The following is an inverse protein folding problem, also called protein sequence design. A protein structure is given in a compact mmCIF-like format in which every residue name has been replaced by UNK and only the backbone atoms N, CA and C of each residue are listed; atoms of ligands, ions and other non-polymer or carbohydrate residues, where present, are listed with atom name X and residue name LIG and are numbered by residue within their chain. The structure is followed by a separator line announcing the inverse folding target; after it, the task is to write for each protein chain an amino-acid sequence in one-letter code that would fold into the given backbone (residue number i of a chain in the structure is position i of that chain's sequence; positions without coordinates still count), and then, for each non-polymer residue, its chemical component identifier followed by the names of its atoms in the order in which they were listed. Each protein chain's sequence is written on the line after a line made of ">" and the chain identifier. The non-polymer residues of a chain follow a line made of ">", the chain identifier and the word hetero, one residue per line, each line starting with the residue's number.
data_IF_202391675958
#
_entry.id   IF_202391675958
#
_cell.length_a   1.000
_cell.length_b   1.000
_cell.length_c   1.000
_cell.angle_alpha   90.00
_cell.angle_beta   90.00
_cell.angle_gamma   90.00
#
_symmetry.space_group_name_H-M   'P 1'
#
loop_
_entity.id
_entity.type
_entity.pdbx_description
1 polymer ?
#
# COMPACT_ATOMS: atom_id res chain seq x y z
N UNK A 1 11.79 1.60 -29.49
CA UNK A 1 10.48 1.43 -28.86
C UNK A 1 10.47 0.09 -27.94
N UNK A 2 10.35 -0.44 -26.87
CA UNK A 2 10.24 -1.21 -26.45
C UNK A 2 8.38 -0.92 -25.87
N UNK A 3 7.69 -1.84 -25.99
CA UNK A 3 6.35 -1.71 -25.78
C UNK A 3 6.28 -2.51 -24.09
N UNK A 4 5.71 -1.61 -23.48
CA UNK A 4 5.34 -2.16 -21.75
C UNK A 4 4.56 -2.95 -22.02
N UNK A 5 4.81 -4.07 -21.83
CA UNK A 5 3.92 -5.49 -21.69
C UNK A 5 3.66 -5.82 -20.62
N UNK A 6 2.80 -5.39 -19.79
CA UNK A 6 1.77 -5.83 -18.67
C UNK A 6 1.83 -7.33 -18.69
N UNK A 7 2.29 -8.15 -17.75
CA UNK A 7 3.01 -9.40 -17.72
C UNK A 7 1.79 -9.40 -16.50
N UNK A 8 0.55 -9.96 -17.14
CA UNK A 8 -0.71 -10.93 -15.90
C UNK A 8 -0.34 -12.00 -15.56
N UNK A 9 -0.05 -12.40 -14.38
CA UNK A 9 0.30 -13.85 -13.89
C UNK A 9 -0.97 -13.97 -13.59
N UNK A 10 -1.24 -15.65 -13.97
CA UNK A 10 -2.43 -16.38 -13.31
C UNK A 10 -1.98 -17.58 -13.06
N UNK A 11 -3.09 -17.60 -11.43
CA UNK A 11 -2.98 -18.67 -10.38
C UNK A 11 -4.18 -19.47 -10.57
N UNK A 12 -3.95 -20.68 -10.50
CA UNK A 12 -4.75 -21.75 -10.77
C UNK A 12 -5.54 -21.99 -9.91
N UNK A 13 -6.73 -22.51 -9.27
CA UNK A 13 -7.15 -22.85 -8.08
C UNK A 13 -8.04 -24.16 -8.24
N UNK A 14 -7.88 -25.25 -7.64
CA UNK A 14 -8.57 -26.71 -8.06
C UNK A 14 -9.77 -26.02 -7.06
N UNK A 15 -10.80 -25.83 -7.50
CA UNK A 15 -12.06 -26.30 -6.82
C UNK A 15 -13.14 -27.11 -6.55
N UNK A 16 -13.75 -27.42 -5.79
CA UNK A 16 -15.01 -28.68 -5.68
C UNK A 16 -16.37 -27.84 -6.61
N UNK A 17 -17.19 -28.54 -7.42
CA UNK A 17 -18.30 -28.26 -7.86
C UNK A 17 -19.10 -27.51 -7.04
N UNK A 18 -19.29 -27.51 -5.90
CA UNK A 18 -20.27 -27.28 -5.03
C UNK A 18 -19.30 -25.97 -4.23
N UNK A 19 -18.16 -25.92 -4.11
CA UNK A 19 -17.56 -24.63 -4.11
C UNK A 19 -17.42 -23.59 -5.00
N UNK A 20 -17.64 -23.57 -6.30
CA UNK A 20 -17.30 -23.62 -7.48
C UNK A 20 -19.26 -22.26 -7.42
N UNK A 21 -19.98 -23.64 -7.59
CA UNK A 21 -21.47 -22.56 -7.42
C UNK A 21 -21.82 -21.96 -6.31
N UNK A 22 -20.85 -22.02 -5.34
CA UNK A 22 -21.30 -20.80 -4.01
C UNK A 22 -19.83 -19.79 -4.15
N UNK A 23 -19.54 -20.01 -4.96
CA UNK A 23 -18.48 -18.69 -5.40
C UNK A 23 -19.31 -17.97 -6.34
N UNK A 24 -19.91 -18.40 -7.49
CA UNK A 24 -20.66 -17.52 -8.20
C UNK A 24 -22.04 -17.09 -7.81
N UNK A 25 -22.74 -17.66 -6.60
CA UNK A 25 -23.38 -17.02 -6.06
C UNK A 25 -22.80 -15.94 -5.55
N UNK A 26 -22.30 -15.85 -4.59
CA UNK A 26 -21.48 -14.85 -4.07
C UNK A 26 -21.15 -13.42 -5.08
N UNK A 27 -20.58 -14.23 -6.03
CA UNK A 27 -20.50 -13.19 -7.19
C UNK A 27 -21.49 -12.71 -7.52
N UNK A 28 -22.58 -13.23 -8.36
CA UNK A 28 -23.55 -12.88 -8.27
C UNK A 28 -24.31 -11.59 -7.18
N UNK A 29 -24.06 -12.13 -5.92
CA UNK A 29 -25.25 -11.62 -4.56
C UNK A 29 -24.68 -9.93 -4.93
N UNK A 30 -23.06 -10.09 -4.48
CA UNK A 30 -22.23 -8.75 -4.72
C UNK A 30 -21.90 -7.96 -5.83
N UNK A 31 -22.79 -8.37 -7.01
CA UNK A 31 -22.90 -7.70 -8.59
C UNK A 31 -21.72 -7.90 -9.53
N UNK A 32 -20.65 -8.80 -8.67
CA UNK A 32 -19.25 -8.96 -9.55
C UNK A 32 -19.69 -9.64 -11.02
N UNK A 33 -18.83 -9.41 -12.27
CA UNK A 33 -18.74 -9.92 -13.65
C UNK A 33 -18.36 -11.33 -13.85
N UNK A 34 -17.79 -11.70 -12.51
CA UNK A 34 -17.03 -12.61 -12.84
C UNK A 34 -16.13 -13.40 -11.55
N UNK A 35 -15.77 -14.95 -11.09
CA UNK A 35 -15.61 -15.60 -10.29
C UNK A 35 -14.01 -14.19 -10.55
N UNK A 36 -13.12 -14.32 -11.54
CA UNK A 36 -11.44 -13.70 -11.44
C UNK A 36 -11.80 -12.35 -10.72
N UNK A 37 -12.57 -11.59 -10.99
CA UNK A 37 -13.25 -9.38 -10.33
C UNK A 37 -13.34 -10.10 -8.95
N UNK A 38 -14.45 -10.89 -8.57
CA UNK A 38 -14.58 -11.31 -7.14
C UNK A 38 -13.15 -11.84 -7.05
N UNK A 39 -12.34 -12.75 -6.87
CA UNK A 39 -10.93 -12.77 -6.06
C UNK A 39 -10.01 -12.06 -6.24
N UNK A 40 -10.01 -11.21 -7.83
CA UNK A 40 -9.11 -10.47 -7.41
C UNK A 40 -9.68 -9.06 -6.30
N UNK A 41 -10.73 -8.60 -6.46
CA UNK A 41 -11.52 -7.82 -5.14
C UNK A 41 -10.73 -8.23 -4.02
N UNK A 42 -11.25 -9.32 -3.38
CA UNK A 42 -10.86 -10.15 -2.19
C UNK A 42 -9.49 -10.58 -2.37
N UNK A 43 -8.20 -10.50 -3.13
CA UNK A 43 -7.57 -10.22 -2.84
C UNK A 43 -6.56 -8.80 -2.86
N UNK A 44 -7.80 -8.23 -3.26
CA UNK A 44 -7.29 -6.13 -2.95
C UNK A 44 -7.65 -6.31 -1.68
N UNK A 45 -8.99 -6.89 -1.18
CA UNK A 45 -9.04 -6.32 -0.57
C UNK A 45 -8.14 -7.18 0.92
N UNK A 46 -7.88 -8.53 0.88
CA UNK A 46 -7.09 -9.00 1.56
C UNK A 46 -5.59 -8.48 1.56
N UNK A 47 -5.14 -7.69 0.73
CA UNK A 47 -4.02 -6.95 0.50
C UNK A 47 -3.99 -5.55 0.97
N UNK A 48 -5.03 -4.70 0.82
CA UNK A 48 -5.22 -3.66 0.69
C UNK A 48 -6.46 -3.25 1.35
N UNK A 49 -7.29 -3.85 1.58
CA UNK A 49 -9.06 -3.53 2.06
C UNK A 49 -8.74 -3.32 3.48
N UNK A 50 -8.40 -2.03 4.45
CA UNK A 50 -8.91 -1.27 5.76
C UNK A 50 -7.91 -2.21 6.35
N UNK A 51 -6.87 -1.76 7.07
CA UNK A 51 -5.59 -1.99 7.76
C UNK A 51 -5.94 -1.53 8.89
N UNK A 52 -6.98 -1.29 9.07
CA UNK A 52 -7.51 -1.05 10.69
C UNK A 52 -8.15 -2.21 11.55
N UNK A 53 -8.90 -2.90 10.12
CA UNK A 53 -9.80 -4.12 11.21
C UNK A 53 -8.85 -4.94 10.61
N UNK A 54 -7.72 -5.39 9.53
CA UNK A 54 -6.67 -6.12 9.42
C UNK A 54 -6.01 -6.56 10.27
N UNK A 55 -5.45 -5.20 10.57
CA UNK A 55 -4.82 -5.91 12.05
C UNK A 55 -5.36 -5.81 13.36
N UNK A 56 -6.59 -5.69 13.24
CA UNK A 56 -7.12 -6.51 14.13
C UNK A 56 -7.93 -7.85 14.41
N UNK A 57 -7.95 -8.46 12.49
CA UNK A 57 -8.74 -9.99 12.53
C UNK A 57 -7.38 -10.61 12.63
N UNK A 58 -6.22 -10.23 12.28
CA UNK A 58 -4.97 -10.73 11.34
C UNK A 58 -3.93 -11.81 12.67
N UNK A 59 -5.15 -11.72 13.71
CA UNK A 59 -4.19 -12.66 14.72
C UNK A 59 -3.41 -13.38 15.15
N UNK A 60 -2.91 -14.27 13.54
CA UNK A 60 -2.63 -15.54 12.98
C UNK A 60 -1.30 -15.71 12.66
N UNK A 61 -0.93 -14.22 11.85
CA UNK A 61 0.52 -13.41 11.46
C UNK A 61 0.87 -12.71 12.09
N UNK A 62 1.17 -12.93 12.92
CA UNK A 62 2.18 -11.86 14.20
C UNK A 62 3.10 -11.04 13.66
N UNK A 63 4.26 -12.24 12.81
CA UNK A 63 5.61 -11.34 11.67
C UNK A 63 5.07 -10.69 11.05
N UNK A 64 4.39 -11.05 9.99
CA UNK A 64 3.77 -10.52 8.87
C UNK A 64 2.86 -8.96 9.36
N UNK A 65 2.06 -8.89 9.96
CA UNK A 65 1.91 -7.29 11.09
C UNK A 65 2.82 -6.65 11.68
N UNK A 66 3.75 -7.04 12.32
CA UNK A 66 5.03 -6.68 13.07
C UNK A 66 5.80 -6.15 12.14
N UNK A 67 6.20 -6.85 10.76
CA UNK A 67 6.88 -6.20 9.55
C UNK A 67 6.49 -4.86 9.23
N UNK A 68 5.20 -4.90 8.76
CA UNK A 68 4.09 -4.01 7.93
C UNK A 68 4.18 -2.62 9.01
N UNK A 69 3.79 -3.06 10.01
CA UNK A 69 3.49 -1.74 11.25
C UNK A 69 5.37 -1.24 11.30
N UNK A 70 5.84 -1.85 11.54
CA UNK A 70 7.58 -1.39 11.46
C UNK A 70 7.73 -0.51 10.30
N UNK A 71 7.27 -0.96 8.93
CA UNK A 71 7.63 -0.61 7.82
C UNK A 71 6.55 0.91 7.79
N UNK A 72 5.33 0.86 8.46
CA UNK A 72 4.64 2.24 8.24
C UNK A 72 5.58 3.21 8.96
N UNK A 73 6.18 2.82 10.51
CA UNK A 73 7.00 3.58 11.40
C UNK A 73 8.11 4.29 10.92
N UNK A 74 8.84 3.07 10.11
CA UNK A 74 9.73 4.04 9.23
C UNK A 74 9.49 5.09 8.22
N UNK A 75 8.52 4.59 7.55
CA UNK A 75 7.83 6.03 6.67
C UNK A 75 7.56 6.99 6.98
N UNK A 76 6.84 6.92 8.14
CA UNK A 76 6.38 8.05 9.22
C UNK A 76 8.03 8.86 9.58
N UNK A 77 8.67 8.26 10.04
CA UNK A 77 10.21 8.59 9.99
C UNK A 77 10.59 9.37 9.17
N UNK A 78 11.27 8.81 7.91
CA UNK A 78 11.87 9.02 7.44
C UNK A 78 11.36 9.85 6.13
N UNK A 79 10.32 9.51 5.38
CA UNK A 79 9.74 9.47 4.27
C UNK A 79 8.51 10.02 4.16
N UNK A 80 7.74 10.67 5.24
CA UNK A 80 6.46 11.28 5.33
C UNK A 80 6.38 12.47 4.45
N UNK A 81 7.24 13.41 4.96
CA UNK A 81 6.87 14.37 3.77
C UNK A 81 7.14 14.73 2.49
N UNK A 82 7.89 13.33 1.99
CA UNK A 82 8.89 13.63 0.85
C UNK A 82 7.35 12.82 -0.26
N UNK A 83 6.41 11.52 0.58
CA UNK A 83 5.46 10.86 0.00
C UNK A 83 4.38 12.20 0.10
N UNK A 84 4.25 13.26 0.92
CA UNK A 84 2.80 13.94 0.97
C UNK A 84 3.25 15.04 0.04
N UNK A 85 4.35 15.55 -0.49
CA UNK A 85 4.67 16.60 -1.13
C UNK A 85 5.05 16.42 -2.60
N UNK A 86 5.62 15.11 -2.68
CA UNK A 86 6.55 14.50 -3.82
C UNK A 86 5.62 13.13 -4.57
N UNK A 87 4.83 12.46 -3.61
CA UNK A 87 4.54 11.13 -4.08
C UNK A 87 5.68 10.11 -3.57
N UNK A 88 5.63 8.38 -3.73
CA UNK A 88 5.99 7.65 -3.83
C UNK A 88 7.39 7.50 -4.64
N UNK A 89 7.27 7.88 -5.55
CA UNK A 89 8.33 7.86 -7.03
C UNK A 89 9.73 8.07 -6.57
N UNK A 90 10.19 9.29 -5.79
CA UNK A 90 11.45 9.45 -5.16
C UNK A 90 11.62 9.04 -3.47
N UNK A 91 10.66 8.56 -3.24
CA UNK A 91 11.59 7.37 -2.28
C UNK A 91 12.34 6.13 -2.84
N UNK A 92 11.74 5.26 -3.51
CA UNK A 92 12.37 4.76 -4.14
C UNK A 92 13.78 4.79 -5.18
N UNK A 93 13.78 6.23 -5.49
CA UNK A 93 14.98 6.65 -6.14
C UNK A 93 16.12 7.21 -5.22
N UNK A 94 15.70 7.00 -3.72
CA UNK A 94 16.76 8.13 -2.82
C UNK A 94 16.72 7.09 -1.31
N UNK A 95 15.78 6.43 -1.10
CA UNK A 95 15.53 6.01 0.23
C UNK A 95 15.20 4.89 0.61
N UNK A 96 15.51 4.04 -0.76
CA UNK A 96 14.91 2.41 0.04
C UNK A 96 16.03 1.73 0.43
N UNK A 97 17.35 1.78 0.18
CA UNK A 97 18.40 1.48 1.24
C UNK A 97 18.09 1.54 2.84
N UNK A 98 17.86 3.22 3.16
CA UNK A 98 17.82 3.74 4.50
C UNK A 98 16.44 3.03 4.72
N UNK A 99 15.53 2.73 4.37
CA UNK A 99 14.32 1.92 4.67
C UNK A 99 14.43 0.69 5.00
N UNK A 100 14.92 -0.28 4.14
CA UNK A 100 15.62 -1.45 4.35
C UNK A 100 16.31 -1.11 5.44
N UNK A 101 17.68 -0.28 6.04
CA UNK A 101 18.22 -0.52 7.26
C UNK A 101 17.53 -0.44 8.45
N UNK A 102 16.90 0.79 8.26
CA UNK A 102 15.93 1.09 9.51
C UNK A 102 14.85 -0.35 9.99
N UNK A 103 14.24 -0.85 8.78
CA UNK A 103 13.22 -1.79 8.59
C UNK A 103 13.98 -3.47 9.26
N UNK A 104 15.13 -3.25 8.60
CA UNK A 104 15.89 -4.64 8.85
C UNK A 104 15.96 -4.58 10.90
N UNK A 105 16.70 -3.58 11.40
CA UNK A 105 17.16 -2.68 12.47
C UNK A 105 16.06 -3.47 13.63
N UNK A 106 14.37 -3.10 13.23
CA UNK A 106 13.60 -3.49 13.95
C UNK A 106 12.96 -4.92 13.64
N UNK A 107 13.03 -5.15 12.60
CA UNK A 107 12.59 -6.68 12.45
C UNK A 107 13.24 -7.99 12.03
N UNK A 108 14.46 -7.42 12.16
CA UNK A 108 15.82 -8.38 11.46
C UNK A 108 14.83 -9.30 9.96
N UNK A 109 14.33 -8.13 9.32
CA UNK A 109 14.16 -8.78 7.82
C UNK A 109 14.01 -8.12 6.55
N UNK A 110 14.80 -8.27 5.40
CA UNK A 110 14.77 -7.50 4.70
C UNK A 110 14.18 -7.81 3.02
N UNK A 111 12.93 -6.39 3.27
CA UNK A 111 12.08 -7.06 2.16
C UNK A 111 13.03 -7.24 0.95
N UNK A 112 12.52 -7.42 -0.10
CA UNK A 112 12.75 -7.22 -1.62
C UNK A 112 11.82 -6.23 -2.39
N UNK A 113 12.78 -5.58 -3.07
CA UNK A 113 12.36 -4.38 -3.92
C UNK A 113 10.59 -4.56 -4.44
N UNK A 114 10.26 -5.53 -4.99
CA UNK A 114 8.90 -5.23 -5.49
C UNK A 114 7.87 -5.36 -3.83
N UNK A 115 8.58 -6.21 -3.00
CA UNK A 115 7.79 -6.03 -1.77
C UNK A 115 7.80 -4.30 -1.50
N UNK A 116 8.69 -3.85 -0.99
CA UNK A 116 8.60 -2.52 -0.58
C UNK A 116 7.79 -1.33 -1.44
N UNK A 117 7.88 -1.67 -2.99
CA UNK A 117 7.08 -0.86 -3.59
C UNK A 117 5.67 -1.31 -2.95
N UNK A 118 5.38 -2.78 -3.00
CA UNK A 118 4.01 -2.71 -2.85
C UNK A 118 3.39 -1.93 -1.17
N UNK A 119 4.51 -1.92 -0.23
CA UNK A 119 4.36 -1.57 0.78
C UNK A 119 4.06 0.08 1.17
N UNK A 120 4.99 0.78 -0.01
CA UNK A 120 4.75 2.05 0.14
C UNK A 120 3.86 2.45 -0.75
N UNK A 121 2.92 2.19 -1.92
CA UNK A 121 1.40 2.05 -2.25
C UNK A 121 0.46 1.98 -1.27
N UNK A 122 0.82 0.82 -0.32
CA UNK A 122 0.04 0.31 0.79
C UNK A 122 -0.56 1.38 1.40
N UNK A 123 0.81 2.40 1.85
CA UNK A 123 0.89 2.82 2.73
C UNK A 123 0.49 4.55 2.48
N UNK A 124 0.54 4.63 1.47
CA UNK A 124 0.30 6.05 0.56
C UNK A 124 -1.55 5.99 0.61
N UNK A 125 -1.69 4.96 0.02
CA UNK A 125 -3.46 4.63 0.02
C UNK A 125 -4.10 5.03 1.44
N UNK A 126 -3.31 4.21 2.82
CA UNK A 126 -4.27 4.63 3.77
C UNK A 126 -3.86 6.00 4.83
N UNK A 127 -2.47 6.18 4.32
CA UNK A 127 -3.04 7.98 4.58
C UNK A 127 -3.06 8.73 3.90
N UNK A 128 -3.71 8.31 3.15
CA UNK A 128 -4.38 9.52 1.77
C UNK A 128 -4.47 10.46 2.15
N UNK A 129 -5.49 10.84 3.26
CA UNK A 129 -6.20 11.69 3.70
C UNK A 129 -4.80 12.69 4.35
N UNK A 130 -4.20 12.09 5.14
CA UNK A 130 -3.25 12.80 6.21
C UNK A 130 -1.77 13.25 5.23
N UNK A 131 -1.67 12.99 4.44
CA UNK A 131 -0.87 13.29 3.41
C UNK A 131 -1.26 14.52 2.43
N UNK A 132 -2.47 14.32 1.88
CA UNK A 132 -3.15 15.67 1.27
C UNK A 132 -3.40 16.59 2.61
N UNK A 133 -3.57 16.79 3.62
CA UNK A 133 -3.78 17.42 4.58
C UNK A 133 -2.14 18.01 4.81
N UNK A 134 -1.56 17.44 5.23
CA UNK A 134 0.27 17.94 5.26
C UNK A 134 0.37 18.70 3.91
N UNK A 135 0.26 17.77 2.65
CA UNK A 135 0.90 18.69 1.36
C UNK A 135 0.30 20.04 1.31
N UNK A 136 -1.28 20.86 1.81
CA UNK A 136 -1.88 21.47 1.63
C UNK A 136 -1.26 22.16 2.73
N UNK A 137 -1.31 21.91 3.58
CA UNK A 137 -0.33 22.70 5.10
C UNK A 137 0.89 23.46 4.79
N UNK A 138 1.74 22.90 3.80
CA UNK A 138 2.94 23.39 3.52
C UNK A 138 2.91 24.15 2.36
N UNK A 139 1.83 23.89 1.23
CA UNK A 139 1.83 25.10 0.43
C UNK A 139 1.06 26.21 0.99
N UNK A 140 -0.25 26.16 1.68
CA UNK A 140 -0.16 27.61 2.40
C UNK A 140 0.70 28.20 3.60
N UNK A 141 1.84 27.28 3.77
CA UNK A 141 2.62 28.10 4.77
C UNK A 141 3.87 28.89 3.66
N UNK A 142 4.28 28.76 2.59
CA UNK A 142 4.35 28.86 1.27
C UNK A 142 4.53 30.12 0.87
N UNK A 143 2.86 30.10 0.55
CA UNK A 143 1.97 31.56 0.29
C UNK A 143 2.13 32.33 1.21
N UNK A 144 2.36 32.17 2.43
CA UNK A 144 2.06 33.09 3.38
C UNK A 144 3.72 33.70 2.93
N UNK A 145 4.66 33.10 3.52
CA UNK A 145 5.75 33.15 3.30
C UNK A 145 6.56 34.52 2.10
N UNK A 146 6.13 33.66 1.10
CA UNK A 146 5.84 34.96 -0.16
C UNK A 146 5.26 36.45 -0.28
N UNK A 147 3.78 36.33 0.19
CA UNK A 147 3.30 37.22 0.81
C UNK A 147 4.32 39.19 1.86
N UNK A 148 4.65 37.44 2.97
CA UNK A 148 5.73 38.60 3.79
C UNK A 148 6.96 39.32 2.99
N UNK A 149 7.44 38.42 2.06
CA UNK A 149 8.67 38.89 1.49
C UNK A 149 8.25 40.21 0.51
N UNK A 150 6.78 40.11 -0.31
CA UNK A 150 6.73 41.11 -0.90
C UNK A 150 6.08 42.02 -0.44
N UNK A 151 5.57 42.55 1.13
CA UNK A 151 5.52 43.92 1.55
C UNK A 151 6.54 44.41 2.45
#
# INVERSE_FOLDING_TARGET
>A
MTKNTVKKAYAYANLTTAETAKLDEIAETLGYQSRTELYTAAAHILLYGDAAELIRQNKRNTALNRRMQAFFAVIDEIAFPIVAVRGIAPVYTFLLDDIRRELFARTDFVPADETLKHWLKIYANINRTRLDEYCDSIRRRQYLEEQEVSA
#
